data_IF_033169511799
#
_entry.id   IF_033169511799
#
_cell.length_a   1.000
_cell.length_b   1.000
_cell.length_c   1.000
_cell.angle_alpha   90.00
_cell.angle_beta   90.00
_cell.angle_gamma   90.00
#
_symmetry.space_group_name_H-M   'P 1'
#
loop_
_entity.id
_entity.type
_entity.pdbx_description
1 polymer ?
#
# COMPACT_ATOMS: atom_id res chain seq x y z
N UNK A 1 -27.54 24.31 38.34
CA UNK A 1 -26.90 24.92 37.19
C UNK A 1 -25.32 24.26 37.64
N UNK A 2 -24.41 24.40 38.34
CA UNK A 2 -23.25 23.38 38.18
C UNK A 2 -23.19 21.69 38.11
N UNK A 3 -24.14 21.02 38.72
CA UNK A 3 -24.38 19.59 37.87
C UNK A 3 -24.71 19.54 36.11
N UNK A 4 -25.31 20.23 35.67
CA UNK A 4 -25.94 20.60 34.46
C UNK A 4 -24.66 20.83 33.48
N UNK A 5 -23.61 21.63 33.67
CA UNK A 5 -22.58 22.13 33.20
C UNK A 5 -21.62 20.89 33.06
N UNK A 6 -21.24 19.69 34.31
CA UNK A 6 -20.77 18.50 34.02
C UNK A 6 -21.33 17.90 33.33
N UNK A 7 -22.61 17.63 33.15
CA UNK A 7 -22.89 16.63 32.24
C UNK A 7 -22.98 16.74 30.58
N UNK A 8 -22.75 18.19 30.29
CA UNK A 8 -22.48 18.55 29.74
C UNK A 8 -21.18 18.03 28.62
N UNK A 9 -20.39 17.97 29.51
CA UNK A 9 -18.53 18.94 29.51
C UNK A 9 -18.51 17.08 29.45
N UNK A 10 -19.02 16.09 29.98
CA UNK A 10 -19.18 14.70 30.18
C UNK A 10 -19.99 14.18 28.74
N UNK A 11 -20.66 14.47 27.78
CA UNK A 11 -21.01 13.97 26.79
C UNK A 11 -20.18 14.86 25.54
N UNK A 12 -19.56 15.53 25.67
CA UNK A 12 -18.58 16.18 24.14
C UNK A 12 -17.38 15.38 24.29
N UNK A 13 -16.90 14.59 25.19
CA UNK A 13 -16.08 13.77 25.03
C UNK A 13 -16.00 12.24 24.54
N UNK A 14 -17.27 12.06 24.25
CA UNK A 14 -17.84 10.84 23.43
C UNK A 14 -18.07 11.21 21.69
N UNK A 15 -17.45 12.49 21.37
CA UNK A 15 -17.10 12.76 19.98
C UNK A 15 -15.89 13.02 19.22
N UNK A 16 -14.72 12.11 20.51
CA UNK A 16 -13.31 12.17 20.03
C UNK A 16 -13.29 10.66 19.27
N UNK A 17 -14.30 10.27 18.55
CA UNK A 17 -14.48 8.91 17.48
C UNK A 17 -13.78 9.18 16.03
N UNK A 18 -12.02 9.46 16.34
CA UNK A 18 -11.54 9.49 15.14
C UNK A 18 -11.49 8.31 14.55
N UNK A 19 -11.91 7.64 13.16
CA UNK A 19 -12.17 6.36 12.82
C UNK A 19 -11.04 5.75 12.67
N UNK A 20 -10.98 4.48 12.76
CA UNK A 20 -10.30 3.37 13.23
C UNK A 20 -9.39 3.12 11.73
N UNK A 21 -9.88 3.09 10.59
CA UNK A 21 -9.44 3.18 9.19
C UNK A 21 -7.99 3.63 9.44
N UNK A 22 -7.86 5.03 9.69
CA UNK A 22 -6.36 5.70 9.12
C UNK A 22 -5.42 4.99 9.93
N UNK A 23 -5.45 4.34 11.13
CA UNK A 23 -4.42 3.64 11.46
C UNK A 23 -3.85 2.48 11.03
N UNK A 24 -4.92 1.73 10.64
CA UNK A 24 -4.50 0.54 9.92
C UNK A 24 -3.90 0.65 8.65
N UNK A 25 -4.40 1.50 7.68
CA UNK A 25 -4.02 1.86 6.22
C UNK A 25 -2.28 2.75 6.59
N UNK A 26 -2.01 3.24 7.71
CA UNK A 26 -0.63 3.77 7.99
C UNK A 26 0.20 2.58 7.86
N UNK A 27 -0.61 1.44 9.03
CA UNK A 27 0.44 0.54 9.35
C UNK A 27 0.78 -0.10 8.14
N UNK A 28 -0.24 -0.33 7.38
CA UNK A 28 0.18 -1.33 5.98
C UNK A 28 1.17 -0.84 4.81
N UNK A 29 1.04 0.32 5.13
CA UNK A 29 2.03 1.10 4.28
C UNK A 29 3.50 1.05 4.87
N UNK A 30 3.53 1.43 6.24
CA UNK A 30 4.95 1.21 6.94
C UNK A 30 5.32 -0.11 6.84
N UNK A 31 4.58 -1.14 7.05
CA UNK A 31 4.84 -2.65 6.97
C UNK A 31 5.23 -2.86 5.15
N UNK A 32 4.48 -2.38 4.32
CA UNK A 32 5.09 -2.45 2.94
C UNK A 32 6.85 -1.45 2.59
N UNK A 33 6.96 -0.60 2.76
CA UNK A 33 7.78 -0.17 2.78
C UNK A 33 9.17 -0.96 3.50
N UNK A 34 9.02 -1.53 4.57
CA UNK A 34 9.93 -2.41 5.03
C UNK A 34 10.11 -3.65 4.44
N UNK A 35 9.29 -4.33 4.17
CA UNK A 35 9.29 -5.61 3.60
C UNK A 35 10.11 -5.29 2.03
N UNK A 36 9.19 -4.50 1.30
CA UNK A 36 10.02 -4.35 0.19
C UNK A 36 11.83 -3.71 -0.26
N UNK A 37 11.57 -2.42 0.96
CA UNK A 37 13.25 -2.46 1.04
C UNK A 37 14.13 -3.65 1.28
N UNK A 38 13.84 -4.46 2.50
CA UNK A 38 14.68 -5.82 2.39
C UNK A 38 14.33 -6.86 1.44
N UNK A 39 13.42 -7.38 1.04
CA UNK A 39 13.15 -8.07 0.01
C UNK A 39 13.99 -7.90 -1.59
N UNK A 40 14.39 -6.20 -1.69
CA UNK A 40 14.88 -5.82 -2.73
C UNK A 40 16.50 -5.56 -2.00
N UNK A 41 17.20 -5.90 -1.24
CA UNK A 41 18.23 -5.55 -0.48
C UNK A 41 18.46 -3.62 -1.31
N UNK A 42 17.71 -3.15 -1.08
CA UNK A 42 18.07 -1.60 -1.14
C UNK A 42 19.21 -0.95 -0.42
N UNK A 43 19.85 -0.50 -1.09
CA UNK A 43 21.20 0.83 -0.64
C UNK A 43 20.45 1.55 -0.48
N UNK A 44 20.79 2.95 0.76
CA UNK A 44 20.43 3.94 1.24
C UNK A 44 20.26 4.76 -0.11
N UNK A 45 21.04 4.84 -1.24
CA UNK A 45 21.05 5.47 -2.67
C UNK A 45 20.04 5.12 -3.31
N UNK A 46 19.99 3.90 -3.09
CA UNK A 46 18.58 2.80 -4.28
C UNK A 46 17.51 3.23 -3.78
N UNK A 47 17.12 3.14 -2.47
CA UNK A 47 15.74 3.81 -1.81
C UNK A 47 15.43 5.08 -2.01
N UNK A 48 16.71 5.87 -2.10
CA UNK A 48 16.02 7.24 -2.14
C UNK A 48 15.70 7.54 -3.71
N UNK A 49 16.32 7.00 -4.63
CA UNK A 49 15.60 6.62 -6.10
C UNK A 49 14.72 5.96 -6.59
N UNK A 50 14.23 4.40 -5.70
CA UNK A 50 13.33 3.72 -5.84
C UNK A 50 12.62 4.30 -5.24
N UNK A 51 11.98 4.74 -4.08
CA UNK A 51 10.30 5.04 -3.99
C UNK A 51 9.89 6.17 -4.67
N UNK A 52 10.15 7.24 -5.06
CA UNK A 52 9.84 8.10 -6.08
C UNK A 52 8.98 7.25 -7.25
N UNK A 53 9.81 6.85 -7.78
CA UNK A 53 9.15 5.34 -9.01
C UNK A 53 8.05 4.71 -8.53
N UNK A 54 8.27 4.32 -7.74
CA UNK A 54 7.73 2.81 -7.19
C UNK A 54 6.20 3.83 -6.82
N UNK A 55 6.41 4.72 -6.05
CA UNK A 55 4.65 5.65 -5.51
C UNK A 55 4.22 5.64 -6.78
N UNK A 56 4.79 6.28 -8.05
CA UNK A 56 4.05 6.89 -9.60
C UNK A 56 3.83 5.44 -10.13
N UNK A 57 4.41 4.42 -10.50
CA UNK A 57 4.10 3.06 -10.63
C UNK A 57 2.94 2.99 -9.72
N UNK A 58 2.58 2.87 -8.05
CA UNK A 58 1.61 2.10 -7.98
C UNK A 58 0.32 3.49 -7.68
N UNK A 59 0.50 4.94 -8.37
CA UNK A 59 -0.72 5.56 -8.87
C UNK A 59 -1.21 4.92 -9.80
N UNK A 60 -0.32 5.02 -11.05
CA UNK A 60 -0.95 4.07 -11.85
C UNK A 60 -1.63 2.91 -12.29
N UNK A 61 -1.35 2.58 -11.63
CA UNK A 61 -1.88 1.32 -11.50
C UNK A 61 -3.04 1.09 -10.46
N UNK A 62 -3.21 2.25 -9.67
CA UNK A 62 -4.40 2.12 -8.86
C UNK A 62 -5.68 3.32 -9.63
N UNK A 63 -5.14 4.13 -10.32
CA UNK A 63 -5.75 4.89 -11.70
C UNK A 63 -6.47 3.98 -12.72
N UNK A 64 -5.66 2.94 -13.59
CA UNK A 64 -6.11 1.98 -13.87
C UNK A 64 -7.24 1.28 -14.07
N UNK A 65 -6.77 0.65 -12.32
CA UNK A 65 -7.79 -0.53 -11.82
C UNK A 65 -8.72 0.21 -11.75
N UNK A 66 -9.18 1.97 -11.41
CA UNK A 66 -10.58 2.51 -10.87
C UNK A 66 -11.50 2.74 -12.44
N UNK A 67 -10.74 3.21 -13.51
CA UNK A 67 -11.06 3.59 -14.20
C UNK A 67 -11.47 2.56 -15.38
N UNK A 68 -11.28 1.41 -14.90
CA UNK A 68 -11.53 -0.14 -16.20
C UNK A 68 -12.03 -1.24 -15.02
N UNK A 69 -12.68 -0.46 -14.04
CA UNK A 69 -13.48 -1.54 -12.89
C UNK A 69 -14.06 -3.05 -13.01
N UNK A 70 -14.77 -2.89 -14.61
CA UNK A 70 -15.57 -3.60 -14.95
C UNK A 70 -15.49 -4.31 -16.11
N UNK A 71 -14.08 -3.87 -16.77
CA UNK A 71 -13.42 -4.35 -18.07
C UNK A 71 -12.15 -4.79 -17.60
N UNK A 72 -12.01 -6.66 -17.01
CA UNK A 72 -10.98 -7.00 -16.68
C UNK A 72 -10.25 -6.92 -18.18
N UNK A 73 -10.24 -7.33 -19.32
CA UNK A 73 -9.19 -7.51 -20.39
C UNK A 73 -8.13 -5.70 -20.81
N UNK A 74 -9.16 -5.30 -20.15
CA UNK A 74 -8.64 -3.87 -20.78
C UNK A 74 -7.53 -3.33 -19.56
N UNK A 75 -7.97 -3.71 -18.07
CA UNK A 75 -7.65 -3.50 -17.24
C UNK A 75 -6.32 -4.16 -17.44
N UNK A 76 -6.12 -5.27 -17.99
CA UNK A 76 -4.83 -6.39 -17.40
C UNK A 76 -4.12 -5.75 -18.72
N UNK A 77 -4.28 -5.20 -19.92
CA UNK A 77 -3.67 -4.66 -21.06
C UNK A 77 -2.64 -3.29 -20.80
N UNK A 78 -3.93 -2.68 -20.40
CA UNK A 78 -3.31 -1.37 -19.26
C UNK A 78 -1.99 -1.50 -18.17
N UNK A 79 -2.83 -2.76 -17.31
CA UNK A 79 -1.73 -3.25 -16.70
C UNK A 79 -0.17 -3.90 -17.08
N UNK A 80 -0.12 -4.41 -17.98
CA UNK A 80 0.75 -4.91 -18.45
C UNK A 80 1.82 -3.74 -19.63
N UNK A 81 0.77 -2.75 -19.59
CA UNK A 81 1.74 -1.70 -20.55
C UNK A 81 2.50 -1.15 -19.01
N UNK A 82 1.57 -0.75 -17.84
CA UNK A 82 2.33 0.17 -17.10
C UNK A 82 3.21 -0.45 -16.45
N UNK A 83 3.49 -1.99 -16.41
CA UNK A 83 4.56 -3.14 -15.81
C UNK A 83 5.71 -2.99 -17.08
N UNK A 84 5.40 -3.03 -18.00
CA UNK A 84 6.76 -2.76 -19.32
C UNK A 84 7.45 -1.82 -18.92
N UNK A 85 6.40 -0.63 -18.72
CA UNK A 85 7.28 0.95 -18.23
C UNK A 85 8.23 0.94 -17.61
N UNK A 86 7.57 0.55 -16.24
CA UNK A 86 8.20 1.10 -15.29
C UNK A 86 9.64 -1.04 -14.53
N UNK A 87 8.89 -1.54 -15.70
CA UNK A 87 10.28 -2.31 -15.43
C UNK A 87 11.62 -1.60 -16.12
N UNK A 88 11.52 -0.70 -16.68
CA UNK A 88 12.54 -0.33 -17.60
C UNK A 88 13.04 1.04 -16.36
N UNK A 89 12.70 1.71 -15.78
CA UNK A 89 12.53 2.71 -14.80
C UNK A 89 12.84 2.18 -13.63
N UNK A 90 12.90 0.97 -13.17
CA UNK A 90 13.12 -0.13 -12.04
C UNK A 90 14.36 -0.63 -12.20
N UNK A 91 15.22 -1.17 -13.40
CA UNK A 91 16.24 -1.41 -14.07
C UNK A 91 17.32 -0.21 -14.12
N UNK A 92 16.98 1.27 -14.43
CA UNK A 92 17.72 2.11 -14.34
C UNK A 92 18.13 2.37 -12.74
N UNK A 93 17.19 1.91 -11.84
CA UNK A 93 17.64 2.11 -10.16
C UNK A 93 18.21 0.90 -9.77
N UNK A 94 18.04 0.01 -10.21
CA UNK A 94 18.20 -1.34 -9.22
C UNK A 94 19.53 -2.01 -10.18
N UNK A 95 20.07 -1.64 -11.80
CA UNK A 95 20.80 -2.11 -12.24
C UNK A 95 20.76 -3.57 -13.38
N UNK A 96 20.21 -4.22 -12.60
CA UNK A 96 19.48 -5.47 -13.62
C UNK A 96 18.01 -5.81 -13.99
N UNK A 97 17.80 -6.40 -14.90
CA UNK A 97 16.18 -7.23 -15.16
C UNK A 97 15.77 -8.00 -14.31
N UNK A 98 16.78 -8.86 -13.64
CA UNK A 98 16.29 -9.51 -12.39
C UNK A 98 15.97 -9.16 -10.77
N UNK A 99 16.43 -7.40 -10.72
CA UNK A 99 15.93 -6.92 -9.76
C UNK A 99 14.68 -6.52 -10.04
N UNK A 100 14.66 -5.58 -11.46
CA UNK A 100 13.53 -5.32 -11.46
C UNK A 100 12.45 -5.85 -11.54
N UNK A 101 12.56 -6.95 -11.80
CA UNK A 101 11.24 -7.89 -12.11
C UNK A 101 11.13 -8.64 -10.70
N UNK A 102 11.88 -8.53 -9.85
CA UNK A 102 11.76 -8.36 -8.33
C UNK A 102 11.47 -8.14 -7.82
N UNK A 103 10.76 -6.17 -8.01
CA UNK A 103 9.93 -5.60 -7.58
C UNK A 103 8.30 -5.89 -7.75
N UNK A 104 7.94 -6.12 -8.82
CA UNK A 104 6.73 -6.92 -9.08
C UNK A 104 6.02 -8.24 -8.38
N UNK A 105 7.24 -8.95 -8.32
CA UNK A 105 6.87 -10.50 -7.28
C UNK A 105 6.65 -10.27 -5.68
N UNK A 106 7.46 -8.73 -5.26
CA UNK A 106 7.81 -8.67 -4.04
C UNK A 106 6.60 -7.98 -3.77
N UNK A 107 5.45 -7.12 -4.72
CA UNK A 107 4.63 -6.53 -4.51
C UNK A 107 2.90 -7.34 -4.26
N UNK A 108 3.00 -8.23 -5.37
CA UNK A 108 2.56 -9.27 -5.61
C UNK A 108 2.68 -10.52 -4.00
N UNK A 109 3.62 -10.67 -3.46
CA UNK A 109 4.13 -11.35 -2.34
C UNK A 109 3.42 -10.70 -1.17
N UNK A 110 3.62 -9.12 -0.64
CA UNK A 110 3.45 -8.62 0.33
C UNK A 110 1.69 -8.68 0.33
N UNK A 111 1.27 -8.40 -1.14
CA UNK A 111 -0.75 -8.20 -0.93
C UNK A 111 -1.19 -10.05 -0.64
N UNK A 112 -0.17 -11.12 -1.05
CA UNK A 112 -0.39 -12.15 -0.57
C UNK A 112 -0.60 -12.06 1.07
N UNK A 113 0.57 -11.93 1.61
CA UNK A 113 0.93 -12.07 2.97
C UNK A 113 -0.90 -10.91 3.81
N UNK A 114 -0.17 -10.08 3.55
CA UNK A 114 -1.58 -8.99 3.91
C UNK A 114 -3.08 -9.60 3.98
N UNK A 115 -3.29 -10.19 2.94
CA UNK A 115 -4.60 -11.10 2.48
C UNK A 115 -4.83 -12.34 3.52
N UNK A 116 -3.58 -12.80 3.99
CA UNK A 116 -3.62 -14.21 4.66
C UNK A 116 -3.84 -13.71 6.36
N UNK A 117 -2.90 -12.68 6.55
CA UNK A 117 -3.03 -11.88 8.06
C UNK A 117 -4.50 -11.10 7.88
N UNK A 118 -5.09 -10.79 7.14
CA UNK A 118 -6.35 -10.34 7.69
C UNK A 118 -7.69 -11.33 8.15
N UNK A 119 -7.10 -12.53 7.22
CA UNK A 119 -8.16 -13.43 7.44
C UNK A 119 -8.14 -14.47 8.35
N UNK A 120 -6.40 -14.48 9.00
CA UNK A 120 -6.14 -14.93 10.27
C UNK A 120 -6.91 -14.17 11.33
N UNK A 121 -6.83 -13.00 11.10
CA UNK A 121 -7.36 -12.31 12.63
C UNK A 121 -8.97 -12.33 12.18
N UNK A 122 -9.56 -12.46 11.09
CA UNK A 122 -11.24 -12.76 11.00
C UNK A 122 -11.38 -14.02 12.08
N UNK A 123 -10.22 -14.91 11.63
CA UNK A 123 -11.36 -16.45 12.01
C UNK A 123 -11.02 -16.06 13.69
N UNK A 124 -9.89 -15.79 14.58
CA UNK A 124 -9.85 -15.64 15.65
C UNK A 124 -10.62 -14.88 16.71
N UNK A 125 -11.34 -13.82 16.11
CA UNK A 125 -12.43 -12.74 16.33
C UNK A 125 -13.84 -13.81 16.20
N UNK A 126 -14.14 -14.81 15.83
CA UNK A 126 -14.90 -15.89 15.74
C UNK A 126 -14.53 -16.82 16.98
#
# INVERSE_FOLDING_TARGET
MKQILIIIIATMISFLGISQNGKMAANVQGLKIAYITKELNLTSDEAQKFWPVYYTYFNELKKARIETKDDVIVFEEKMLGIKKKYSSEFKKVLGTDERANKVFLADRNFGAIIRKEIQNRQKNLR
#
